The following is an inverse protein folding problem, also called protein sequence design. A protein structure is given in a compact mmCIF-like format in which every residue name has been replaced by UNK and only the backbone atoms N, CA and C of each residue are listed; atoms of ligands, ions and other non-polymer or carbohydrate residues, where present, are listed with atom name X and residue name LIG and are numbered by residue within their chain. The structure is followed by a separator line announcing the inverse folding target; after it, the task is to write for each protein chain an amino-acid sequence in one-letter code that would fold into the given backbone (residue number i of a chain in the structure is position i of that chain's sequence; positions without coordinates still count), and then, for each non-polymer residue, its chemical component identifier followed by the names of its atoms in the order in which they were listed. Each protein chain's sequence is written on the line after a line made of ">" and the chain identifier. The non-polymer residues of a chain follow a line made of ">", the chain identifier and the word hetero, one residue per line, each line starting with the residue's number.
data_IF_234630225750
#
_entry.id   IF_234630225750
#
_cell.length_a   1.000
_cell.length_b   1.000
_cell.length_c   1.000
_cell.angle_alpha   90.00
_cell.angle_beta   90.00
_cell.angle_gamma   90.00
#
_symmetry.space_group_name_H-M   'P 1'
#
loop_
_entity.id
_entity.type
_entity.pdbx_description
1 polymer ?
#
# COMPACT_ATOMS: atom_id res chain seq x y z
N UNK A 1 24.38 -2.39 13.44
CA UNK A 1 23.75 -3.71 13.37
C UNK A 1 22.16 -3.27 12.52
N UNK A 2 22.15 -4.42 11.47
CA UNK A 2 21.26 -3.90 10.71
C UNK A 2 19.76 -4.36 10.96
N UNK A 3 18.79 -4.12 11.06
CA UNK A 3 17.45 -4.42 11.43
C UNK A 3 16.11 -4.15 10.66
N UNK A 4 15.41 -5.13 10.09
CA UNK A 4 14.48 -5.29 8.88
C UNK A 4 13.03 -5.43 9.60
N UNK A 5 12.06 -4.45 9.67
CA UNK A 5 10.83 -4.78 10.02
C UNK A 5 9.91 -4.97 8.73
N UNK A 6 8.80 -5.75 9.15
CA UNK A 6 7.71 -6.17 8.33
C UNK A 6 6.62 -5.06 8.87
N UNK A 7 6.03 -4.13 8.19
CA UNK A 7 4.71 -3.75 8.48
C UNK A 7 4.06 -3.10 7.34
N UNK A 8 2.79 -2.39 6.96
CA UNK A 8 2.27 -1.52 6.72
C UNK A 8 1.89 -0.41 6.88
N UNK A 9 2.42 0.07 5.25
CA UNK A 9 2.27 1.60 5.55
C UNK A 9 0.79 2.45 4.65
N UNK A 10 0.54 3.30 5.50
CA UNK A 10 -0.89 3.69 5.72
C UNK A 10 -0.39 5.42 5.21
N UNK A 11 -0.97 5.57 3.66
CA UNK A 11 -1.05 7.17 3.30
C UNK A 11 -2.52 7.94 3.37
N UNK A 12 -2.10 8.26 4.73
CA UNK A 12 -2.77 9.03 5.79
C UNK A 12 -3.46 10.04 4.36
N UNK A 13 -2.91 10.21 3.48
CA UNK A 13 -3.59 11.83 2.55
C UNK A 13 -4.60 10.64 2.07
N UNK A 14 -4.71 9.60 1.79
CA UNK A 14 -5.02 8.98 0.50
C UNK A 14 -6.33 8.48 1.66
N UNK A 15 -5.87 7.83 2.92
CA UNK A 15 -6.77 7.62 3.87
C UNK A 15 -8.27 8.43 4.01
N UNK A 16 -7.88 9.85 4.68
CA UNK A 16 -8.45 11.29 4.94
C UNK A 16 -9.02 11.44 3.62
N UNK A 17 -8.60 11.38 2.56
CA UNK A 17 -9.43 11.97 0.91
C UNK A 17 -10.52 10.85 0.65
N UNK A 18 -10.37 9.90 1.31
CA UNK A 18 -11.64 8.69 0.67
C UNK A 18 -12.30 8.32 2.08
N UNK A 19 -12.08 8.89 3.11
CA UNK A 19 -13.00 8.98 4.50
C UNK A 19 -13.48 10.55 4.21
N UNK A 20 -13.15 11.57 3.76
CA UNK A 20 -13.90 12.55 3.04
C UNK A 20 -14.70 12.13 1.49
N UNK A 21 -13.90 11.87 0.73
CA UNK A 21 -15.66 11.41 -0.35
C UNK A 21 -16.76 10.34 0.14
N UNK A 22 -16.28 9.49 0.95
CA UNK A 22 -17.19 8.63 1.62
C UNK A 22 -18.22 9.48 2.47
N UNK A 23 -17.91 10.35 3.60
CA UNK A 23 -18.49 11.21 3.80
C UNK A 23 -19.48 12.15 2.99
N UNK A 24 -19.06 13.11 1.82
CA UNK A 24 -19.55 13.64 1.13
C UNK A 24 -20.77 12.95 0.06
N UNK A 25 -20.50 11.20 -0.03
CA UNK A 25 -21.33 10.92 -0.58
C UNK A 25 -22.72 10.25 0.54
N UNK A 26 -21.91 10.20 1.63
CA UNK A 26 -23.45 9.74 2.78
C UNK A 26 -24.08 10.85 2.29
N UNK A 27 -23.57 12.33 3.13
CA UNK A 27 -24.30 13.62 3.01
C UNK A 27 -25.54 13.87 2.06
N UNK A 28 -25.11 13.94 0.64
CA UNK A 28 -25.70 13.32 -0.53
C UNK A 28 -27.03 12.59 -0.97
N UNK A 29 -26.21 11.40 -0.02
CA UNK A 29 -27.61 10.03 -0.09
C UNK A 29 -28.75 10.99 1.16
N UNK A 30 -28.17 10.95 2.06
CA UNK A 30 -29.41 11.45 3.01
C UNK A 30 -29.79 12.75 2.22
N UNK A 31 -29.23 13.43 2.38
CA UNK A 31 -29.87 14.87 1.37
C UNK A 31 -30.75 14.46 0.41
N UNK A 32 -31.01 13.88 -0.34
CA UNK A 32 -31.23 13.91 -1.82
C UNK A 32 -31.96 12.32 -2.25
N UNK A 33 -31.96 11.41 -1.57
CA UNK A 33 -31.92 9.86 -2.21
C UNK A 33 -33.08 9.42 -0.94
N UNK A 34 -32.53 9.46 0.77
CA UNK A 34 -33.04 8.76 1.59
C UNK A 34 -34.59 9.57 1.90
N UNK A 35 -34.85 10.78 1.35
CA UNK A 35 -36.32 11.54 1.59
C UNK A 35 -37.41 11.01 0.50
N UNK A 36 -36.93 10.07 -0.62
CA UNK A 36 -37.59 9.38 -1.47
C UNK A 36 -37.49 8.28 -1.28
N UNK A 37 -36.81 7.16 -0.82
CA UNK A 37 -36.48 5.97 -0.77
C UNK A 37 -36.67 5.22 0.75
N UNK A 38 -37.54 4.73 1.12
CA UNK A 38 -38.35 4.42 2.23
C UNK A 38 -37.36 3.50 2.95
N UNK A 39 -36.53 2.62 2.08
CA UNK A 39 -36.49 1.65 2.43
C UNK A 39 -34.56 1.36 2.94
N UNK A 40 -34.89 0.66 4.44
CA UNK A 40 -33.22 0.11 5.24
C UNK A 40 -32.63 -0.28 4.31
N UNK A 41 -33.36 -1.30 3.34
CA UNK A 41 -32.35 -2.02 2.24
C UNK A 41 -31.62 -1.28 1.26
N UNK A 42 -32.10 -0.17 0.96
CA UNK A 42 -31.21 1.10 -0.26
C UNK A 42 -29.96 1.71 0.80
N UNK A 43 -30.40 1.89 2.45
CA UNK A 43 -29.14 2.33 2.99
C UNK A 43 -27.99 1.44 3.08
N UNK A 44 -28.22 0.14 3.20
CA UNK A 44 -27.60 -0.76 3.70
C UNK A 44 -26.64 -1.53 2.54
N UNK A 45 -27.59 -1.32 1.19
CA UNK A 45 -26.97 -1.57 -0.23
C UNK A 45 -25.80 -0.42 -0.27
N UNK A 46 -25.96 1.56 -0.29
CA UNK A 46 -25.29 2.16 -0.38
C UNK A 46 -24.10 2.51 1.04
N UNK A 47 -24.45 2.13 1.93
CA UNK A 47 -23.20 1.63 3.07
C UNK A 47 -22.39 0.25 2.61
N UNK A 48 -22.81 -0.62 1.97
CA UNK A 48 -22.08 -1.96 2.09
C UNK A 48 -21.23 -1.93 0.47
N UNK A 49 -22.00 -1.28 -0.90
CA UNK A 49 -21.29 -0.89 -2.01
C UNK A 49 -20.53 -0.15 -2.37
N UNK A 50 -21.04 1.39 -1.91
CA UNK A 50 -20.15 2.37 -1.94
C UNK A 50 -19.48 2.68 -1.07
N UNK A 51 -19.28 3.16 0.32
CA UNK A 51 -18.71 3.48 1.62
C UNK A 51 -17.86 1.93 2.08
N UNK A 52 -17.86 1.13 1.87
CA UNK A 52 -17.24 -0.16 2.33
C UNK A 52 -16.14 -0.22 1.41
N UNK A 53 -16.23 -0.24 0.41
CA UNK A 53 -14.81 -0.27 -0.30
C UNK A 53 -13.98 0.87 -0.19
N UNK A 54 -14.66 1.99 -0.27
CA UNK A 54 -13.82 3.14 -0.02
C UNK A 54 -13.07 3.58 1.63
N UNK A 55 -14.02 3.10 2.42
CA UNK A 55 -13.32 2.62 3.55
C UNK A 55 -12.06 1.29 3.53
N UNK A 56 -11.91 0.14 2.78
CA UNK A 56 -11.78 -0.74 3.28
C UNK A 56 -10.33 -0.43 1.96
N UNK A 57 -10.27 0.11 1.26
CA UNK A 57 -9.10 0.71 0.35
C UNK A 57 -8.54 1.54 1.40
N UNK A 58 -8.70 2.72 1.81
CA UNK A 58 -8.14 3.38 3.33
C UNK A 58 -7.50 2.20 4.22
N UNK A 59 -7.97 1.39 4.32
CA UNK A 59 -7.22 0.62 5.61
C UNK A 59 -6.16 -0.79 5.02
N UNK A 60 -6.49 -0.47 4.01
CA UNK A 60 -5.59 -2.09 3.20
C UNK A 60 -4.27 -1.65 3.66
N UNK A 61 -3.72 -0.63 3.28
CA UNK A 61 -2.31 -0.15 3.63
C UNK A 61 -1.01 -1.15 2.85
N UNK A 62 -0.67 -0.26 2.08
CA UNK A 62 0.69 -0.69 0.94
C UNK A 62 1.76 -1.54 2.31
N UNK A 63 2.11 -2.64 1.77
CA UNK A 63 2.80 -3.78 2.85
C UNK A 63 4.26 -2.69 2.07
N UNK A 64 5.03 -2.71 3.36
CA UNK A 64 6.62 -2.56 3.57
C UNK A 64 7.70 -3.06 4.45
N UNK A 65 8.48 -2.58 4.11
CA UNK A 65 9.65 -3.09 5.23
C UNK A 65 10.54 -1.80 5.51
N UNK A 66 10.77 -1.68 6.81
CA UNK A 66 11.22 -0.87 7.17
C UNK A 66 12.89 -1.51 7.78
N UNK A 67 13.61 -0.71 6.94
CA UNK A 67 15.42 -1.06 6.85
C UNK A 67 16.26 -0.01 7.66
N UNK A 68 16.53 -0.63 9.04
CA UNK A 68 17.37 0.61 10.20
C UNK A 68 19.02 -0.05 9.83
N UNK A 69 19.80 1.32 9.79
CA UNK A 69 20.91 0.84 9.69
C UNK A 69 22.61 2.04 10.45
N UNK A 70 22.25 1.91 11.51
CA UNK A 70 22.77 2.27 12.41
C UNK A 70 21.69 3.83 12.72
N UNK A 71 22.23 4.83 12.25
CA UNK A 71 21.09 6.08 12.51
C UNK A 71 20.17 6.03 11.18
N UNK A 72 20.18 5.64 10.11
CA UNK A 72 19.85 5.97 8.64
C UNK A 72 18.59 4.74 9.00
N UNK A 73 17.20 5.39 8.69
CA UNK A 73 16.06 4.71 8.22
C UNK A 73 15.39 5.08 6.94
N UNK A 74 15.44 3.55 6.09
CA UNK A 74 14.25 3.64 4.78
C UNK A 74 13.45 2.37 5.10
N UNK A 75 12.24 3.08 4.07
CA UNK A 75 11.02 2.41 4.03
C UNK A 75 11.30 1.90 2.40
N UNK A 76 10.82 0.68 2.41
CA UNK A 76 10.65 0.13 1.29
C UNK A 76 9.45 -0.02 1.16
N UNK A 77 8.39 0.71 0.11
CA UNK A 77 7.11 0.24 -0.14
C UNK A 77 6.43 -0.25 -1.40
N UNK A 78 5.84 -1.30 -0.79
CA UNK A 78 5.51 -1.98 -2.46
C UNK A 78 4.20 -1.82 -2.78
N UNK A 79 3.71 -1.78 -4.03
CA UNK A 79 2.50 -0.70 -4.74
C UNK A 79 2.52 -1.50 -6.20
N UNK A 80 1.60 -1.41 -6.41
CA UNK A 80 1.20 -1.46 -8.15
C UNK A 80 0.81 -0.42 -9.02
N UNK A 81 1.78 0.12 -10.05
CA UNK A 81 1.41 0.92 -11.35
C UNK A 81 0.95 0.38 -12.53
N UNK A 82 -0.36 -0.04 -12.52
CA UNK A 82 -0.91 -0.63 -13.11
C UNK A 82 -0.89 -2.30 -12.81
N UNK A 83 -0.04 -2.67 -14.04
CA UNK A 83 0.70 -3.81 -14.24
C UNK A 83 1.59 -4.06 -13.53
N UNK A 84 2.66 -3.23 -13.31
CA UNK A 84 4.36 -3.28 -12.36
C UNK A 84 3.94 -3.01 -11.32
N UNK A 85 4.85 -3.93 -10.82
CA UNK A 85 4.88 -3.82 -9.51
C UNK A 85 5.99 -3.01 -9.47
N UNK A 86 6.31 -1.90 -7.88
CA UNK A 86 7.07 -0.99 -7.75
C UNK A 86 7.46 -0.68 -6.14
N UNK A 87 8.74 -0.96 -6.25
CA UNK A 87 9.65 -0.50 -4.91
C UNK A 87 9.27 1.51 -4.80
N UNK A 88 8.85 1.81 -4.03
CA UNK A 88 9.56 3.20 -3.35
C UNK A 88 9.99 3.06 -2.29
N UNK A 89 11.38 3.70 -2.54
CA UNK A 89 12.45 3.79 -1.17
C UNK A 89 12.03 4.77 -1.03
N UNK A 90 11.65 5.20 0.67
CA UNK A 90 11.62 6.47 1.46
C UNK A 90 12.66 6.89 2.16
N UNK A 91 13.99 7.26 2.00
CA UNK A 91 15.18 7.07 2.65
C UNK A 91 15.03 8.20 3.50
N UNK A 92 14.75 8.70 5.12
CA UNK A 92 14.98 9.18 6.17
C UNK A 92 13.70 9.89 6.06
N UNK A 93 12.44 9.63 5.34
CA UNK A 93 11.16 10.14 5.28
C UNK A 93 11.11 11.43 4.24
N UNK A 94 12.31 11.64 3.21
CA UNK A 94 11.80 12.76 2.71
C UNK A 94 12.32 12.55 0.98
N UNK A 95 13.15 11.55 1.28
CA UNK A 95 13.52 11.10 -0.72
C UNK A 95 12.98 9.58 -1.09
N UNK A 96 12.37 10.06 -2.15
CA UNK A 96 11.33 9.13 -2.71
C UNK A 96 12.03 8.80 -4.31
N UNK A 97 12.71 7.59 -3.96
CA UNK A 97 13.33 6.64 -5.43
C UNK A 97 12.22 5.80 -6.00
N UNK A 98 11.87 5.25 -6.49
CA UNK A 98 10.71 4.52 -7.64
C UNK A 98 11.36 3.71 -8.23
N UNK A 99 11.40 2.15 -7.74
CA UNK A 99 12.04 0.98 -8.22
C UNK A 99 11.07 0.28 -8.96
N UNK A 100 11.13 0.17 -10.61
CA UNK A 100 9.85 -0.73 -11.43
C UNK A 100 10.71 -1.94 -11.20
N UNK A 101 10.01 -2.88 -10.75
CA UNK A 101 10.59 -4.18 -11.17
C UNK A 101 9.87 -5.24 -12.23
N UNK A 102 10.52 -4.42 -13.28
CA UNK A 102 10.20 -5.74 -14.63
C UNK A 102 11.46 -6.60 -14.60
N UNK A 103 12.49 -6.59 -14.21
CA UNK A 103 13.65 -7.34 -14.26
C UNK A 103 14.57 -7.30 -12.53
N UNK A 104 15.24 -8.21 -12.41
CA UNK A 104 15.78 -8.50 -11.28
C UNK A 104 16.78 -7.31 -10.93
N UNK A 105 16.42 -6.11 -9.79
CA UNK A 105 17.39 -4.63 -9.72
C UNK A 105 18.52 -5.21 -8.54
N UNK A 106 19.31 -5.02 -8.66
CA UNK A 106 20.14 -4.72 -7.67
C UNK A 106 20.41 -3.30 -7.22
N UNK A 107 20.53 -2.82 -5.74
CA UNK A 107 20.48 -1.41 -5.83
C UNK A 107 21.16 -1.20 -4.18
N UNK A 108 21.49 -0.16 -3.68
CA UNK A 108 21.90 0.01 -2.18
C UNK A 108 20.37 1.01 -1.42
N UNK A 109 20.22 0.66 -0.65
CA UNK A 109 19.43 1.27 0.25
C UNK A 109 19.30 1.93 1.31
N UNK A 110 19.99 2.64 2.01
CA UNK A 110 20.80 3.04 3.62
C UNK A 110 22.00 2.51 3.38
N UNK A 111 22.82 2.60 2.44
CA UNK A 111 23.74 1.89 2.29
C UNK A 111 24.28 0.61 2.16
N UNK A 112 22.81 -0.34 2.27
CA UNK A 112 23.03 -1.75 2.24
C UNK A 112 22.48 -1.87 0.53
N UNK A 113 23.67 -2.94 0.10
CA UNK A 113 23.22 -3.68 -0.84
C UNK A 113 21.82 -4.61 -0.68
N UNK A 114 21.29 -4.38 -1.94
CA UNK A 114 19.67 -4.97 -1.71
C UNK A 114 19.47 -5.57 -3.59
N UNK A 115 18.69 -6.70 -3.62
CA UNK A 115 18.59 -7.52 -4.63
C UNK A 115 16.76 -7.45 -4.31
N UNK A 116 16.26 -7.32 -5.63
CA UNK A 116 14.54 -6.97 -5.23
C UNK A 116 14.36 -7.67 -6.84
N UNK A 117 13.74 -8.90 -6.76
CA UNK A 117 13.16 -9.42 -7.75
C UNK A 117 11.89 -9.91 -8.03
N UNK A 118 11.10 -10.46 -9.22
CA UNK A 118 9.77 -11.19 -9.28
C UNK A 118 9.94 -12.49 -8.58
N UNK A 119 8.88 -13.10 -8.10
CA UNK A 119 9.23 -14.73 -7.70
C UNK A 119 7.84 -15.31 -8.23
N UNK A 120 7.18 -16.02 -9.20
CA UNK A 120 6.09 -16.50 -9.62
C UNK A 120 5.56 -17.38 -8.01
N UNK A 121 4.42 -17.52 -7.57
CA UNK A 121 3.92 -18.34 -6.69
C UNK A 121 2.99 -19.28 -7.06
N UNK A 122 2.69 -20.53 -6.61
CA UNK A 122 1.65 -21.95 -6.75
C UNK A 122 0.56 -21.21 -7.35
N UNK A 123 -0.03 -20.30 -6.67
CA UNK A 123 -1.48 -19.77 -6.95
C UNK A 123 -1.10 -18.89 -8.18
N UNK A 124 0.10 -18.49 -9.50
CA UNK A 124 -0.23 -18.07 -10.44
C UNK A 124 -0.10 -16.67 -10.02
N UNK A 125 -0.36 -16.22 -8.93
CA UNK A 125 0.58 -14.92 -9.09
C UNK A 125 1.75 -14.60 -8.63
N UNK A 126 2.60 -13.23 -8.70
CA UNK A 126 3.71 -12.92 -8.86
C UNK A 126 4.16 -12.33 -7.40
N UNK A 127 4.78 -11.99 -6.73
CA UNK A 127 5.47 -12.07 -5.81
C UNK A 127 6.44 -11.26 -5.20
N UNK A 128 6.87 -10.33 -4.86
CA UNK A 128 8.49 -9.23 -4.83
C UNK A 128 9.18 -10.04 -3.70
N UNK A 129 10.78 -10.50 -4.20
CA UNK A 129 11.37 -10.85 -2.97
C UNK A 129 12.73 -9.89 -3.06
N UNK A 130 12.51 -9.21 -1.60
CA UNK A 130 13.68 -7.80 -1.58
C UNK A 130 14.66 -8.93 -0.92
N UNK A 131 15.78 -9.15 -1.05
CA UNK A 131 17.43 -9.69 -0.28
C UNK A 131 17.89 -8.77 0.19
N UNK A 132 18.70 -8.94 1.35
CA UNK A 132 19.22 -7.82 2.25
C UNK A 132 20.03 -8.88 2.78
N UNK A 133 21.44 -8.65 2.50
CA UNK A 133 22.60 -9.24 3.65
C UNK A 133 22.54 -10.83 3.30
N UNK A 134 21.79 -11.84 2.06
CA UNK A 134 21.46 -12.77 2.22
C UNK A 134 20.23 -13.06 2.86
N UNK A 135 19.58 -12.67 3.54
CA UNK A 135 18.40 -12.50 4.21
C UNK A 135 16.96 -12.62 2.95
N UNK A 136 16.11 -13.31 2.88
CA UNK A 136 15.13 -12.68 1.65
C UNK A 136 13.36 -12.58 2.86
N UNK A 137 13.31 -11.27 2.45
CA UNK A 137 11.54 -10.98 2.68
C UNK A 137 10.67 -10.75 1.46
N UNK A 138 9.54 -11.62 1.83
CA UNK A 138 8.52 -11.67 0.68
C UNK A 138 7.54 -10.56 0.64
N UNK A 139 7.59 -9.94 0.12
CA UNK A 139 6.13 -8.74 -0.78
C UNK A 139 4.94 -9.46 -1.28
N UNK A 140 3.46 -9.26 -0.44
CA UNK A 140 2.74 -10.49 -0.80
C UNK A 140 1.88 -9.55 -2.62
#
# INVERSE_FOLDING_TARGET
>A
MIVVKKYRHYDRKAATASLALSVLLFALFVLFIAPFTSSALVGALFGGMVLGPLVGVAMRGKPALRITNGEKTCDLIYWYDVDTPVLSVLEDGYSSRELRLKEPIETAVCDIPIRAYLTPTKLGTTRVVVEIEGERYYLP
#
